data_IF_882497607736
#
_entry.id   IF_882497607736
#
_cell.length_a   1.000
_cell.length_b   1.000
_cell.length_c   1.000
_cell.angle_alpha   90.00
_cell.angle_beta   90.00
_cell.angle_gamma   90.00
#
_symmetry.space_group_name_H-M   'P 1'
#
loop_
_entity.id
_entity.type
_entity.pdbx_description
1 polymer ?
#
# COMPACT_ATOMS: atom_id res chain seq x y z
N UNK A 1 -3.80 45.60 -14.91
CA UNK A 1 -3.23 45.38 -16.20
C UNK A 1 -3.77 43.71 -15.62
N UNK A 2 -5.02 43.50 -16.17
CA UNK A 2 -5.90 41.99 -16.13
C UNK A 2 -5.60 41.22 -16.87
N UNK A 3 -4.74 40.02 -16.40
CA UNK A 3 -4.91 38.89 -17.70
C UNK A 3 -6.64 38.14 -17.68
N UNK A 4 -6.42 38.57 -19.07
CA UNK A 4 -7.94 37.06 -19.10
C UNK A 4 -7.19 35.83 -19.05
N UNK A 5 -7.50 35.27 -18.35
CA UNK A 5 -7.39 33.50 -18.57
C UNK A 5 -8.64 33.22 -19.29
N UNK A 6 -8.45 32.43 -20.57
CA UNK A 6 -8.53 31.70 -21.83
C UNK A 6 -9.94 30.58 -21.08
N UNK A 7 -11.07 30.91 -21.59
CA UNK A 7 -12.20 29.78 -20.58
C UNK A 7 -12.03 28.52 -22.03
N UNK A 8 -11.23 28.52 -22.82
CA UNK A 8 -11.11 27.74 -23.52
C UNK A 8 -11.69 26.17 -23.96
N UNK A 9 -10.45 26.00 -22.30
CA UNK A 9 -10.16 24.45 -22.72
C UNK A 9 -11.02 23.38 -21.29
N UNK A 10 -12.26 24.01 -20.99
CA UNK A 10 -13.34 23.13 -20.71
C UNK A 10 -14.07 21.98 -21.36
N UNK A 11 -14.64 22.41 -22.33
CA UNK A 11 -15.27 21.81 -23.88
C UNK A 11 -14.73 20.60 -23.96
N UNK A 12 -13.34 20.60 -23.69
CA UNK A 12 -12.60 19.01 -24.53
C UNK A 12 -12.70 18.04 -23.57
N UNK A 13 -12.86 18.02 -22.25
CA UNK A 13 -13.42 16.85 -21.26
C UNK A 13 -14.33 16.26 -21.57
N UNK A 14 -15.35 17.47 -22.06
CA UNK A 14 -17.05 16.49 -21.62
C UNK A 14 -17.01 15.44 -22.87
N UNK A 15 -16.43 15.60 -23.91
CA UNK A 15 -16.98 14.91 -25.11
C UNK A 15 -16.36 13.06 -24.91
N UNK A 16 -15.27 13.28 -24.21
CA UNK A 16 -14.80 11.96 -24.07
C UNK A 16 -14.97 11.13 -23.07
N UNK A 17 -15.88 11.12 -22.12
CA UNK A 17 -17.07 10.76 -21.43
C UNK A 17 -17.86 9.72 -21.77
N UNK A 18 -18.67 10.42 -22.85
CA UNK A 18 -20.05 9.38 -23.86
C UNK A 18 -19.56 7.92 -24.60
N UNK A 19 -18.28 7.89 -25.02
CA UNK A 19 -18.04 6.64 -25.92
C UNK A 19 -17.56 5.58 -24.78
N UNK A 20 -17.76 5.02 -23.82
CA UNK A 20 -17.32 3.96 -22.83
C UNK A 20 -18.65 3.15 -22.32
N UNK A 21 -20.13 3.46 -22.42
CA UNK A 21 -21.12 2.65 -22.43
C UNK A 21 -21.49 1.80 -23.84
N UNK A 22 -20.80 0.78 -23.54
CA UNK A 22 -20.79 -0.71 -24.61
C UNK A 22 -21.37 -1.20 -23.86
N UNK A 23 -22.81 -1.73 -23.71
CA UNK A 23 -23.15 -2.86 -22.81
C UNK A 23 -22.53 -3.76 -23.25
N UNK A 24 -21.25 -4.19 -23.42
CA UNK A 24 -20.98 -5.74 -24.00
C UNK A 24 -21.18 -6.66 -22.40
N UNK A 25 -22.01 -7.89 -22.53
CA UNK A 25 -22.05 -8.48 -21.52
C UNK A 25 -20.78 -9.29 -21.27
N UNK A 26 -19.66 -8.13 -20.64
CA UNK A 26 -18.48 -8.92 -20.20
C UNK A 26 -19.05 -10.24 -19.10
N UNK A 27 -19.04 -11.48 -19.16
CA UNK A 27 -19.37 -11.89 -18.05
C UNK A 27 -17.93 -12.30 -17.57
N UNK A 28 -18.09 -11.97 -15.93
CA UNK A 28 -17.29 -11.69 -15.07
C UNK A 28 -16.66 -13.66 -14.77
N UNK A 29 -15.64 -13.61 -14.58
CA UNK A 29 -15.34 -15.24 -14.33
C UNK A 29 -15.33 -15.20 -12.79
N UNK A 30 -16.01 -16.25 -12.10
CA UNK A 30 -15.68 -16.61 -11.09
C UNK A 30 -14.38 -16.92 -10.26
N UNK A 31 -13.57 -16.88 -10.96
CA UNK A 31 -12.19 -17.03 -10.77
C UNK A 31 -11.88 -15.68 -10.15
N UNK A 32 -11.95 -14.49 -11.22
CA UNK A 32 -12.12 -12.62 -10.39
C UNK A 32 -12.44 -12.49 -9.01
N UNK A 33 -13.37 -12.95 -8.92
CA UNK A 33 -13.65 -12.89 -7.77
C UNK A 33 -12.56 -13.31 -6.05
N UNK A 34 -12.22 -14.64 -6.50
CA UNK A 34 -11.10 -15.19 -5.52
C UNK A 34 -9.74 -14.99 -5.94
N UNK A 35 -9.27 -14.69 -7.32
CA UNK A 35 -8.40 -13.29 -7.38
C UNK A 35 -8.36 -12.19 -6.48
N UNK A 36 -9.28 -11.35 -6.59
CA UNK A 36 -9.47 -10.40 -5.94
C UNK A 36 -9.67 -10.56 -4.74
N UNK A 37 -10.30 -11.38 -3.44
CA UNK A 37 -9.88 -11.75 -2.39
C UNK A 37 -8.31 -12.10 -1.86
N UNK A 38 -7.40 -12.99 -2.90
CA UNK A 38 -6.59 -13.15 -2.73
C UNK A 38 -5.43 -11.54 -2.85
N UNK A 39 -5.80 -11.02 -3.69
CA UNK A 39 -5.47 -9.72 -3.57
C UNK A 39 -5.36 -8.94 -2.09
N UNK A 40 -6.36 -9.24 -1.66
CA UNK A 40 -6.95 -8.33 -0.33
C UNK A 40 -5.61 -8.90 1.00
N UNK A 41 -5.46 -10.50 0.82
CA UNK A 41 -4.15 -10.75 1.66
C UNK A 41 -3.04 -10.33 1.28
N UNK A 42 -2.52 -10.26 0.34
CA UNK A 42 -1.44 -9.88 -0.59
C UNK A 42 -0.80 -7.98 -0.04
N UNK A 43 -2.29 -7.61 0.13
CA UNK A 43 -2.07 -6.03 0.79
C UNK A 43 -1.97 -6.04 2.13
N UNK A 44 -2.46 -7.36 2.87
CA UNK A 44 -2.24 -6.87 4.27
C UNK A 44 -0.75 -7.32 4.76
N UNK A 45 -0.30 -8.34 4.06
CA UNK A 45 1.12 -9.16 3.95
C UNK A 45 2.44 -7.87 3.51
N UNK A 46 1.71 -6.96 2.44
CA UNK A 46 3.00 -5.98 2.61
C UNK A 46 2.72 -5.12 3.29
N UNK A 47 1.62 -4.47 3.47
CA UNK A 47 1.77 -3.45 4.99
C UNK A 47 3.12 -4.20 6.77
N UNK A 48 2.60 -5.70 6.43
CA UNK A 48 2.97 -5.85 7.52
C UNK A 48 4.90 -5.89 7.33
N UNK A 49 5.36 -6.40 6.02
CA UNK A 49 6.67 -6.67 5.78
C UNK A 49 7.07 -4.96 5.60
N UNK A 50 6.46 -3.66 5.20
CA UNK A 50 6.64 -2.41 4.86
C UNK A 50 6.87 -1.77 6.65
N UNK A 51 5.85 -2.52 7.24
CA UNK A 51 6.12 -1.84 8.90
C UNK A 51 7.23 -2.68 9.22
N UNK A 52 7.34 -4.01 9.08
CA UNK A 52 8.67 -4.50 9.65
C UNK A 52 10.33 -3.87 9.28
N UNK A 53 10.10 -3.40 7.90
CA UNK A 53 11.50 -2.76 7.26
C UNK A 53 11.11 -1.00 7.88
N UNK A 54 10.01 -0.52 8.00
CA UNK A 54 10.09 0.79 8.95
C UNK A 54 11.03 0.60 10.34
N UNK A 55 10.41 -0.75 11.03
CA UNK A 55 11.39 -0.74 12.66
C UNK A 55 12.50 -1.29 12.58
N UNK A 56 13.31 -1.68 11.47
CA UNK A 56 14.57 -1.99 11.34
C UNK A 56 15.21 -0.78 10.67
N UNK A 57 14.70 -0.33 10.07
CA UNK A 57 15.51 1.27 9.25
C UNK A 57 15.46 2.22 10.76
N UNK A 58 14.78 2.20 11.32
CA UNK A 58 14.58 3.15 12.76
C UNK A 58 15.54 3.03 14.13
N UNK A 59 15.38 1.24 13.93
CA UNK A 59 16.35 0.51 15.01
C UNK A 59 18.14 1.00 14.16
N UNK A 60 18.30 0.90 13.18
CA UNK A 60 19.15 1.37 12.52
C UNK A 60 19.89 2.84 12.63
N UNK A 61 18.88 3.64 12.32
CA UNK A 61 19.28 5.29 12.71
C UNK A 61 19.62 5.18 14.35
N UNK A 62 18.65 4.84 15.14
CA UNK A 62 19.15 4.74 16.69
C UNK A 62 20.46 4.30 17.03
N UNK A 63 20.99 3.03 16.68
CA UNK A 63 22.39 2.80 16.68
C UNK A 63 23.83 3.94 16.17
N UNK A 64 23.20 4.09 15.13
CA UNK A 64 23.97 5.43 14.17
C UNK A 64 24.04 6.60 15.27
N UNK A 65 23.18 6.73 16.05
CA UNK A 65 22.80 8.13 16.31
C UNK A 65 23.88 7.47 17.94
N UNK A 66 24.09 5.97 17.98
CA UNK A 66 24.31 5.85 19.71
C UNK A 66 26.02 5.63 19.16
N UNK A 67 26.39 5.19 18.07
CA UNK A 67 27.60 5.45 17.55
C UNK A 67 28.11 6.81 17.64
N UNK A 68 27.54 7.74 16.39
CA UNK A 68 28.15 9.08 16.83
C UNK A 68 28.42 9.55 18.35
N UNK A 69 27.59 9.13 19.14
CA UNK A 69 27.16 9.78 20.48
C UNK A 69 28.85 9.73 21.04
N UNK A 70 29.04 8.14 21.25
CA UNK A 70 29.85 7.09 21.89
C UNK A 70 31.47 7.52 21.36
N UNK A 71 31.42 7.48 19.81
CA UNK A 71 32.60 7.84 18.98
C UNK A 71 33.55 8.80 18.60
N UNK A 72 32.19 10.29 18.51
CA UNK A 72 32.70 10.87 17.82
C UNK A 72 32.43 12.12 19.18
N UNK A 73 30.98 12.60 19.32
CA UNK A 73 30.75 13.68 19.98
C UNK A 73 31.17 13.56 21.88
N UNK A 74 30.74 12.45 21.84
CA UNK A 74 31.70 12.45 23.71
C UNK A 74 33.00 12.83 24.05
N UNK A 75 33.97 12.09 23.11
CA UNK A 75 35.70 11.92 23.27
C UNK A 75 35.40 13.72 23.21
N UNK A 76 35.18 14.43 21.94
CA UNK A 76 35.19 15.72 21.59
C UNK A 76 34.91 16.87 22.46
N UNK A 77 33.56 16.79 23.02
CA UNK A 77 33.13 17.08 23.91
C UNK A 77 33.88 17.01 25.68
N UNK A 78 33.94 16.00 25.66
CA UNK A 78 35.07 15.53 27.01
C UNK A 78 36.42 16.05 26.87
N UNK A 79 37.06 16.67 25.75
CA UNK A 79 38.52 17.01 26.10
C UNK A 79 37.76 19.04 26.14
N UNK A 80 37.18 19.19 25.55
CA UNK A 80 36.65 20.49 25.62
C UNK A 80 36.13 21.00 26.86
N UNK A 81 35.44 19.84 27.67
CA UNK A 81 35.38 20.72 28.81
C UNK A 81 36.30 20.32 30.54
N UNK A 82 37.33 19.38 29.70
CA UNK A 82 38.19 19.39 30.56
C UNK A 82 39.06 20.44 30.37
N UNK A 83 39.75 21.23 29.04
CA UNK A 83 40.14 21.82 28.78
C UNK A 83 39.77 23.49 29.50
N UNK A 84 38.64 23.66 29.11
CA UNK A 84 37.43 24.59 30.25
C UNK A 84 37.40 24.73 31.34
N UNK A 85 37.43 23.66 31.70
CA UNK A 85 37.37 23.30 33.12
C UNK A 85 38.42 23.67 34.32
N UNK A 86 39.65 23.80 33.86
CA UNK A 86 41.04 23.61 34.10
C UNK A 86 40.57 22.23 34.88
N UNK A 87 40.18 21.46 34.85
CA UNK A 87 40.14 19.99 35.56
C UNK A 87 40.97 19.38 36.22
N UNK A 88 42.18 19.48 35.48
CA UNK A 88 44.11 19.47 36.23
C UNK A 88 43.93 19.92 37.06
N UNK A 89 44.05 21.32 37.24
CA UNK A 89 44.39 22.66 38.28
C UNK A 89 43.42 22.13 39.45
N UNK A 90 42.03 21.93 39.35
CA UNK A 90 40.98 21.84 40.25
C UNK A 90 41.34 19.88 40.58
N UNK A 91 41.50 19.44 40.24
CA UNK A 91 41.76 17.88 40.76
C UNK A 91 43.12 17.71 41.46
N UNK A 92 44.29 18.21 40.93
CA UNK A 92 45.72 17.89 41.56
C UNK A 92 45.44 19.20 42.46
N UNK A 93 45.31 20.15 42.70
CA UNK A 93 45.17 21.01 43.57
C UNK A 93 44.79 20.72 44.80
N UNK A 94 43.60 20.23 44.98
CA UNK A 94 42.47 19.50 46.39
C UNK A 94 43.95 18.63 47.03
N UNK A 95 43.85 18.90 48.11
CA UNK A 95 44.77 18.09 48.82
C UNK A 95 44.30 16.66 49.61
N UNK A 96 42.90 16.78 49.69
CA UNK A 96 42.09 15.39 50.12
C UNK A 96 41.93 14.53 49.51
N UNK A 97 42.03 13.11 49.32
CA UNK A 97 41.42 12.18 48.19
C UNK A 97 39.41 12.34 48.13
N UNK A 98 39.03 12.77 49.58
CA UNK A 98 37.26 13.12 49.12
C UNK A 98 37.41 14.27 48.72
N UNK A 99 38.13 15.01 48.71
CA UNK A 99 37.44 16.52 47.62
C UNK A 99 38.19 16.10 46.43
N UNK A 100 38.97 15.47 45.78
CA UNK A 100 38.73 14.98 44.32
C UNK A 100 38.06 14.09 43.95
N UNK A 101 37.17 13.48 44.83
CA UNK A 101 36.43 11.99 44.70
C UNK A 101 35.04 13.35 44.51
N UNK A 102 34.44 13.80 44.83
CA UNK A 102 33.65 15.06 44.96
C UNK A 102 33.51 15.78 43.75
N UNK A 103 34.89 16.32 43.12
CA UNK A 103 34.64 16.80 41.78
C UNK A 103 34.57 16.40 40.63
N UNK A 104 35.62 14.62 40.61
CA UNK A 104 35.48 13.77 39.79
C UNK A 104 33.49 12.86 40.13
N UNK A 105 33.09 12.89 40.80
CA UNK A 105 31.61 12.82 41.42
C UNK A 105 31.07 14.14 40.12
N UNK A 106 31.04 15.20 40.46
CA UNK A 106 29.66 16.04 39.89
C UNK A 106 30.65 16.41 38.17
N UNK A 107 31.85 15.82 38.04
CA UNK A 107 32.34 16.19 36.50
C UNK A 107 31.54 15.06 35.98
N UNK A 108 31.36 13.41 36.61
CA UNK A 108 30.30 12.36 35.99
C UNK A 108 28.80 12.68 35.53
N UNK A 109 28.83 13.33 36.86
CA UNK A 109 26.98 13.71 36.70
C UNK A 109 26.51 14.92 36.06
N UNK A 110 27.25 15.78 35.93
CA UNK A 110 27.26 16.99 34.47
C UNK A 110 27.52 16.55 33.09
N UNK A 111 28.40 15.44 32.86
CA UNK A 111 28.44 14.71 31.63
C UNK A 111 27.39 13.92 31.42
N UNK A 112 27.16 12.81 32.39
CA UNK A 112 25.88 11.65 31.93
C UNK A 112 24.82 12.48 31.88
N UNK A 113 24.59 13.80 32.15
CA UNK A 113 23.00 13.91 32.05
C UNK A 113 23.21 14.85 30.40
N UNK A 114 24.77 15.59 30.19
CA UNK A 114 24.80 16.10 29.07
C UNK A 114 24.51 14.78 27.91
N UNK A 115 24.93 13.83 28.05
CA UNK A 115 24.85 12.99 27.55
C UNK A 115 23.56 12.16 26.99
N UNK A 116 22.66 12.00 27.97
CA UNK A 116 21.29 11.52 28.13
C UNK A 116 20.47 12.86 27.42
N UNK A 117 20.87 14.24 27.51
CA UNK A 117 20.12 14.77 26.81
C UNK A 117 20.44 15.20 25.72
N UNK A 118 21.78 14.95 25.23
CA UNK A 118 22.06 15.19 24.08
C UNK A 118 21.74 13.79 23.06
N UNK A 119 21.28 12.50 23.57
CA UNK A 119 21.04 11.39 23.06
C UNK A 119 19.29 12.06 22.84
N UNK A 120 18.58 12.26 23.89
CA UNK A 120 17.15 12.71 23.31
C UNK A 120 16.83 13.87 22.17
N UNK A 121 17.69 14.67 22.32
CA UNK A 121 17.72 15.59 21.12
C UNK A 121 18.01 14.80 19.75
N UNK A 122 18.95 14.26 19.75
CA UNK A 122 19.79 13.60 18.91
C UNK A 122 18.12 12.08 17.85
N UNK A 123 17.67 11.39 19.42
CA UNK A 123 17.20 10.93 18.97
C UNK A 123 15.28 11.41 18.48
N UNK A 124 15.19 12.23 18.82
CA UNK A 124 13.87 12.67 19.00
C UNK A 124 13.32 13.09 17.39
N UNK A 125 14.09 14.11 16.53
CA UNK A 125 14.09 13.72 14.91
C UNK A 125 13.47 12.42 14.52
N UNK A 126 14.42 11.67 15.17
CA UNK A 126 14.17 9.81 14.18
C UNK A 126 12.31 9.31 14.15
N UNK A 127 12.18 9.53 16.22
CA UNK A 127 11.37 9.46 16.35
C UNK A 127 10.28 10.11 15.69
N UNK A 128 10.21 11.21 16.01
CA UNK A 128 9.32 11.80 14.92
C UNK A 128 8.82 11.41 13.29
N UNK A 129 9.73 11.50 13.20
CA UNK A 129 10.02 10.90 11.48
C UNK A 129 9.19 9.42 11.31
N UNK A 130 9.83 8.79 12.09
CA UNK A 130 9.20 7.43 12.43
C UNK A 130 7.52 6.84 12.56
N UNK A 131 7.24 8.18 13.33
CA UNK A 131 5.71 7.80 13.53
C UNK A 131 5.10 8.60 12.49
N UNK A 132 5.72 9.86 11.52
CA UNK A 132 4.78 9.96 10.66
C UNK A 132 4.94 9.15 9.62
N UNK A 133 6.09 8.38 9.12
CA UNK A 133 6.12 7.83 8.28
C UNK A 133 5.21 6.24 8.40
N UNK A 134 4.69 5.77 9.61
CA UNK A 134 3.71 4.49 10.39
C UNK A 134 2.31 4.94 9.65
N UNK A 135 2.05 6.06 10.42
CA UNK A 135 0.93 6.80 10.38
C UNK A 135 0.46 7.02 8.99
N UNK A 136 1.71 7.18 7.90
CA UNK A 136 1.25 7.44 6.28
C UNK A 136 0.97 5.78 5.91
N UNK A 137 1.89 5.10 6.13
CA UNK A 137 2.13 3.79 5.91
C UNK A 137 0.13 3.22 5.98
N UNK A 138 0.05 3.44 7.86
CA UNK A 138 -1.60 2.56 8.26
C UNK A 138 -2.53 3.37 7.24
N UNK A 139 -2.55 4.61 7.11
CA UNK A 139 -3.76 5.31 6.20
C UNK A 139 -3.50 4.85 4.86
N UNK A 140 -2.57 4.75 3.96
CA UNK A 140 -2.40 4.01 2.37
C UNK A 140 -3.09 2.66 2.61
N UNK A 141 -2.15 2.09 3.34
CA UNK A 141 -2.61 0.47 3.38
C UNK A 141 -4.42 0.06 4.08
N UNK A 142 -4.84 1.41 4.63
CA UNK A 142 -6.21 1.14 5.06
C UNK A 142 -7.32 1.41 3.96
N UNK A 143 -6.49 2.78 3.30
CA UNK A 143 -7.01 2.91 2.07
C UNK A 143 -7.68 2.01 0.70
N UNK A 144 -6.05 1.15 0.76
CA UNK A 144 -5.62 0.40 0.09
C UNK A 144 -7.01 -1.00 -0.13
N UNK A 145 -7.03 -1.48 1.53
CA UNK A 145 -7.75 -2.56 2.15
C UNK A 145 -9.71 -2.13 1.87
N UNK A 146 -10.00 -0.83 1.65
CA UNK A 146 -11.20 -0.32 1.70
C UNK A 146 -11.62 -0.78 0.15
N UNK A 147 -10.85 -0.18 -0.81
CA UNK A 147 -10.58 -0.20 -2.25
C UNK A 147 -10.46 -1.96 -2.72
N UNK A 148 -9.96 -2.57 -1.98
CA UNK A 148 -10.23 -3.82 -2.62
C UNK A 148 -11.23 -4.97 -1.86
N UNK A 149 -11.42 -4.67 -0.51
CA UNK A 149 -12.68 -4.81 -0.35
C UNK A 149 -13.95 -4.55 -1.58
N UNK A 150 -14.16 -3.44 -1.67
CA UNK A 150 -15.30 -2.65 -2.58
C UNK A 150 -15.36 -3.70 -3.70
N UNK A 151 -14.06 -3.66 -4.48
CA UNK A 151 -13.71 -4.33 -5.38
C UNK A 151 -14.59 -5.76 -5.24
N UNK A 152 -14.41 -6.74 -4.51
CA UNK A 152 -14.50 -8.34 -4.24
C UNK A 152 -15.97 -7.90 -3.83
N UNK A 153 -16.53 -7.14 -3.21
CA UNK A 153 -17.85 -6.85 -3.07
C UNK A 153 -18.67 -6.97 -4.15
N UNK A 154 -18.20 -5.85 -5.11
CA UNK A 154 -18.63 -5.92 -6.36
C UNK A 154 -18.57 -7.25 -7.60
N UNK A 155 -17.82 -7.68 -7.33
CA UNK A 155 -17.41 -8.97 -8.40
C UNK A 155 -18.23 -10.11 -7.62
N UNK A 156 -17.94 -9.88 -6.47
CA UNK A 156 -19.49 -11.00 -6.03
C UNK A 156 -20.50 -10.83 -6.55
N UNK A 157 -21.46 -9.61 -6.38
CA UNK A 157 -22.54 -9.19 -6.77
C UNK A 157 -22.94 -9.55 -8.37
N UNK A 158 -22.15 -9.14 -8.69
CA UNK A 158 -21.91 -9.69 -10.34
C UNK A 158 -22.16 -11.23 -10.66
N UNK A 159 -21.11 -11.82 -10.01
CA UNK A 159 -21.24 -13.14 -10.23
C UNK A 159 -22.45 -13.79 -9.47
N UNK A 160 -22.86 -13.60 -8.26
CA UNK A 160 -24.52 -13.84 -7.85
C UNK A 160 -25.41 -13.55 -8.82
N UNK A 161 -25.42 -12.31 -9.80
CA UNK A 161 -26.55 -11.63 -10.74
C UNK A 161 -26.09 -12.96 -11.92
N UNK A 162 -25.29 -13.06 -12.59
CA UNK A 162 -25.14 -14.19 -13.54
C UNK A 162 -25.48 -15.57 -12.91
N UNK A 163 -25.42 -16.07 -12.08
CA UNK A 163 -25.66 -17.10 -11.69
C UNK A 163 -27.28 -17.23 -11.57
N UNK A 164 -27.69 -16.38 -10.56
CA UNK A 164 -29.39 -16.16 -10.72
C UNK A 164 -30.03 -15.70 -12.31
N UNK A 165 -29.63 -15.35 -13.31
CA UNK A 165 -29.86 -15.06 -14.45
C UNK A 165 -29.51 -16.45 -15.23
N UNK A 166 -28.94 -17.15 -15.14
CA UNK A 166 -29.07 -18.75 -15.64
C UNK A 166 -29.68 -19.36 -14.97
N UNK A 167 -29.86 -19.36 -13.84
CA UNK A 167 -31.38 -20.13 -12.81
C UNK A 167 -32.39 -19.55 -14.02
N UNK A 168 -32.48 -18.59 -13.91
CA UNK A 168 -34.10 -17.76 -14.61
C UNK A 168 -34.30 -18.20 -15.97
N UNK A 169 -32.81 -18.16 -16.82
CA UNK A 169 -33.37 -18.73 -18.07
C UNK A 169 -33.72 -20.03 -18.18
N UNK A 170 -32.59 -20.77 -17.36
CA UNK A 170 -32.94 -22.84 -17.24
C UNK A 170 -34.03 -23.09 -16.98
N UNK A 171 -35.16 -22.78 -15.55
CA UNK A 171 -36.04 -22.25 -15.11
C UNK A 171 -37.32 -22.10 -16.50
N UNK A 172 -37.26 -21.00 -17.02
CA UNK A 172 -38.12 -20.44 -18.07
C UNK A 172 -37.85 -21.82 -19.40
N UNK A 173 -36.86 -21.98 -19.97
CA UNK A 173 -36.49 -22.78 -21.23
C UNK A 173 -37.07 -24.10 -20.53
N UNK A 174 -36.99 -24.80 -19.41
CA UNK A 174 -37.58 -26.45 -19.35
C UNK A 174 -38.86 -26.63 -19.39
N UNK A 175 -39.87 -25.68 -18.97
CA UNK A 175 -41.42 -25.83 -19.52
C UNK A 175 -41.69 -25.26 -20.50
N UNK A 176 -40.85 -24.98 -21.32
CA UNK A 176 -40.74 -24.16 -22.93
C UNK A 176 -40.84 -25.05 -23.75
N UNK A 177 -39.69 -26.48 -23.42
CA UNK A 177 -38.66 -27.55 -23.92
C UNK A 177 -39.94 -28.50 -23.75
N UNK A 178 -41.08 -28.46 -22.85
CA UNK A 178 -42.08 -29.57 -22.78
C UNK A 178 -43.14 -29.29 -23.07
N UNK A 179 -43.32 -27.69 -23.82
CA UNK A 179 -44.97 -27.37 -24.14
C UNK A 179 -44.26 -27.42 -26.01
N UNK A 180 -43.02 -26.66 -26.12
CA UNK A 180 -43.22 -27.01 -27.85
C UNK A 180 -41.56 -27.04 -27.75
N UNK A 181 -41.53 -28.42 -28.03
CA UNK A 181 -39.84 -28.98 -27.99
C UNK A 181 -39.26 -27.91 -29.28
N UNK A 182 -38.26 -26.70 -28.93
CA UNK A 182 -37.70 -25.55 -29.55
C UNK A 182 -36.56 -26.25 -30.11
N UNK A 183 -35.98 -26.99 -29.32
CA UNK A 183 -34.72 -27.53 -29.64
C UNK A 183 -34.95 -28.51 -30.68
N UNK A 184 -36.23 -29.54 -30.94
CA UNK A 184 -36.21 -30.23 -32.13
C UNK A 184 -36.76 -29.40 -33.02
N UNK A 185 -37.68 -28.44 -32.81
CA UNK A 185 -38.06 -27.32 -34.22
C UNK A 185 -36.77 -26.79 -34.86
N UNK A 186 -36.51 -26.17 -34.15
CA UNK A 186 -34.64 -25.60 -34.28
C UNK A 186 -33.86 -26.33 -35.17
N UNK A 187 -34.00 -27.67 -34.64
CA UNK A 187 -32.81 -28.68 -35.49
C UNK A 187 -33.81 -29.02 -37.12
N UNK A 188 -35.19 -29.34 -37.07
CA UNK A 188 -35.94 -29.64 -38.08
C UNK A 188 -35.96 -28.57 -39.05
N UNK A 189 -36.04 -27.11 -38.46
CA UNK A 189 -35.75 -26.11 -39.44
C UNK A 189 -34.34 -25.50 -40.17
N UNK A 190 -33.22 -26.41 -39.16
CA UNK A 190 -31.71 -26.11 -39.55
C UNK A 190 -31.91 -26.97 -40.97
N UNK A 191 -32.07 -28.15 -40.91
CA UNK A 191 -32.24 -29.29 -41.45
C UNK A 191 -32.96 -28.60 -43.71
N UNK A 192 -34.19 -28.43 -42.89
CA UNK A 192 -35.29 -27.74 -43.82
C UNK A 192 -34.56 -26.34 -45.13
N UNK A 193 -33.65 -25.60 -43.71
CA UNK A 193 -33.14 -24.57 -44.55
C UNK A 193 -31.18 -25.06 -45.33
N UNK A 194 -31.22 -26.46 -44.95
CA UNK A 194 -29.90 -26.49 -44.88
C UNK A 194 -28.73 -26.13 -44.84
N UNK A 195 -28.71 -25.10 -43.95
CA UNK A 195 -27.57 -24.68 -43.12
C UNK A 195 -26.85 -25.70 -42.73
N UNK A 196 -25.64 -25.93 -42.70
CA UNK A 196 -24.22 -26.74 -42.35
C UNK A 196 -23.54 -25.51 -42.26
N UNK A 197 -23.64 -26.12 -40.64
CA UNK A 197 -22.93 -24.78 -38.87
C UNK A 197 -21.13 -25.15 -39.74
N UNK A 198 -20.89 -26.56 -40.47
CA UNK A 198 -19.34 -26.05 -40.45
C UNK A 198 -18.95 -26.20 -41.29
N UNK A 199 -20.05 -25.62 -42.99
CA UNK A 199 -19.56 -24.82 -44.02
C UNK A 199 -19.69 -23.54 -43.67
N UNK A 200 -19.78 -22.79 -43.04
CA UNK A 200 -19.67 -21.28 -42.50
C UNK A 200 -18.99 -20.80 -41.71
N UNK A 201 -18.46 -22.01 -40.83
CA UNK A 201 -17.17 -21.77 -39.85
C UNK A 201 -15.98 -21.33 -40.95
N UNK A 202 -15.65 -22.26 -42.14
CA UNK A 202 -14.51 -22.36 -42.93
C UNK A 202 -14.44 -21.22 -43.72
N UNK A 203 -15.82 -20.65 -44.29
CA UNK A 203 -15.65 -19.66 -44.83
C UNK A 203 -15.46 -18.21 -44.02
N UNK A 204 -15.63 -18.01 -42.61
CA UNK A 204 -15.39 -17.00 -41.69
C UNK A 204 -13.53 -16.87 -41.52
N UNK A 205 -13.41 -18.09 -40.90
CA UNK A 205 -11.84 -18.63 -40.89
C UNK A 205 -11.00 -18.27 -41.31
N UNK A 206 -11.41 -17.73 -42.62
CA UNK A 206 -10.37 -17.56 -43.87
C UNK A 206 -8.90 -19.02 -44.60
N UNK A 207 -9.53 -19.48 -44.02
CA UNK A 207 -8.47 -21.29 -44.57
C UNK A 207 -9.11 -21.64 -46.00
N UNK A 208 -8.87 -20.98 -47.08
CA UNK A 208 -8.78 -20.81 -48.14
C UNK A 208 -7.99 -20.89 -49.17
N UNK A 209 -6.67 -21.06 -48.75
CA UNK A 209 -5.66 -20.83 -49.93
C UNK A 209 -4.49 -19.70 -49.67
#
# INVERSE_FOLDING_TARGET
>A
MVTMISTTRCCAILVISSTLVLPGCVSVPKESAILSAKISSQIAEAQRSNNRLLDEKIALNRRTVDMYLYHVWLPTYLIKMLEKADFDKKVCKKVGVWDQALVVRDFVDVVSKRIVSKRAEEMSPIEQEGREWRTALDNHYAQLGRMSRSLTANLQAVVKGQELEQQIRAALMEPIDDIIPVSKTLADTKELLGIDDDADVKKISGEGK
#
